data_IF_275879752213
#
_entry.id   IF_275879752213
#
_cell.length_a   1.000
_cell.length_b   1.000
_cell.length_c   1.000
_cell.angle_alpha   90.00
_cell.angle_beta   90.00
_cell.angle_gamma   90.00
#
_symmetry.space_group_name_H-M   'P 1'
#
loop_
_entity.id
_entity.type
_entity.pdbx_description
1 polymer ?
#
# COMPACT_ATOMS: atom_id res chain seq x y z
N UNK A 1 -79.55 -23.83 -52.70
CA UNK A 1 -78.41 -22.84 -51.90
C UNK A 1 -78.11 -22.62 -50.51
N UNK A 2 -77.47 -24.36 -50.38
CA UNK A 2 -77.20 -24.56 -48.91
C UNK A 2 -75.44 -24.91 -48.40
N UNK A 3 -74.78 -25.23 -49.70
CA UNK A 3 -74.06 -26.04 -49.57
C UNK A 3 -72.55 -25.34 -48.85
N UNK A 4 -72.31 -24.23 -49.66
CA UNK A 4 -71.76 -23.29 -49.18
C UNK A 4 -71.16 -22.64 -48.02
N UNK A 5 -72.37 -22.65 -46.77
CA UNK A 5 -72.33 -21.92 -45.89
C UNK A 5 -71.72 -23.17 -44.24
N UNK A 6 -71.64 -24.40 -45.12
CA UNK A 6 -70.67 -25.70 -43.97
C UNK A 6 -69.55 -25.45 -44.71
N UNK A 7 -68.94 -25.49 -45.63
CA UNK A 7 -67.50 -24.77 -46.03
C UNK A 7 -66.99 -23.40 -45.28
N UNK A 8 -67.74 -22.77 -45.42
CA UNK A 8 -67.23 -21.20 -44.93
C UNK A 8 -67.01 -21.39 -43.16
N UNK A 9 -68.09 -22.25 -42.72
CA UNK A 9 -67.87 -22.62 -40.98
C UNK A 9 -66.90 -23.75 -40.80
N UNK A 10 -66.46 -24.49 -42.12
CA UNK A 10 -65.32 -25.23 -41.18
C UNK A 10 -64.25 -24.63 -41.52
N UNK A 11 -64.01 -23.23 -42.32
CA UNK A 11 -63.01 -22.53 -42.99
C UNK A 11 -62.48 -22.18 -41.65
N UNK A 12 -63.40 -21.28 -41.10
CA UNK A 12 -63.46 -20.22 -39.82
C UNK A 12 -62.72 -20.79 -38.48
N UNK A 13 -63.67 -22.32 -38.07
CA UNK A 13 -63.13 -23.17 -37.37
C UNK A 13 -61.72 -23.53 -37.21
N UNK A 14 -60.90 -24.11 -38.72
CA UNK A 14 -59.82 -23.97 -38.95
C UNK A 14 -58.97 -22.86 -38.45
N UNK A 15 -59.28 -21.63 -39.45
CA UNK A 15 -58.72 -20.04 -39.21
C UNK A 15 -58.44 -20.18 -37.68
N UNK A 16 -59.67 -20.39 -36.93
CA UNK A 16 -59.63 -20.27 -35.34
C UNK A 16 -58.93 -20.98 -34.55
N UNK A 17 -58.51 -22.08 -34.59
CA UNK A 17 -57.57 -23.02 -34.53
C UNK A 17 -56.60 -22.79 -34.39
N UNK A 18 -55.90 -22.29 -36.05
CA UNK A 18 -54.26 -22.49 -36.33
C UNK A 18 -53.86 -20.94 -35.57
N UNK A 19 -55.07 -19.48 -35.32
CA UNK A 19 -54.74 -18.38 -34.49
C UNK A 19 -54.46 -18.59 -33.67
N UNK A 20 -55.59 -19.39 -32.85
CA UNK A 20 -55.17 -19.58 -31.21
C UNK A 20 -53.91 -20.57 -30.81
N UNK A 21 -53.52 -21.54 -31.76
CA UNK A 21 -52.49 -22.61 -31.53
C UNK A 21 -50.92 -21.44 -31.82
N UNK A 22 -51.11 -20.49 -33.22
CA UNK A 22 -50.19 -19.57 -33.28
C UNK A 22 -49.63 -19.00 -32.12
N UNK A 23 -50.78 -18.26 -31.64
CA UNK A 23 -50.48 -17.70 -30.16
C UNK A 23 -50.08 -18.04 -29.21
N UNK A 24 -50.97 -19.44 -28.66
CA UNK A 24 -49.81 -20.39 -27.53
C UNK A 24 -48.43 -20.25 -28.08
N UNK A 25 -48.17 -21.13 -29.25
CA UNK A 25 -46.71 -21.34 -29.36
C UNK A 25 -46.10 -19.63 -29.37
N UNK A 26 -46.07 -18.96 -29.85
CA UNK A 26 -45.81 -17.99 -29.73
C UNK A 26 -44.97 -17.22 -28.69
N UNK A 27 -46.47 -17.22 -27.48
CA UNK A 27 -46.14 -17.27 -26.31
C UNK A 27 -45.16 -17.71 -25.36
N UNK A 28 -45.31 -19.20 -25.33
CA UNK A 28 -44.11 -20.26 -25.01
C UNK A 28 -42.91 -20.69 -25.71
N UNK A 29 -42.69 -20.02 -27.04
CA UNK A 29 -41.79 -20.38 -27.75
C UNK A 29 -40.68 -18.92 -27.79
N UNK A 30 -41.26 -17.86 -27.35
CA UNK A 30 -40.93 -16.87 -28.39
C UNK A 30 -40.64 -16.00 -26.65
N UNK A 31 -41.81 -15.60 -26.17
CA UNK A 31 -42.27 -14.19 -25.05
C UNK A 31 -41.69 -15.05 -24.27
N UNK A 32 -42.09 -16.15 -23.28
CA UNK A 32 -41.34 -16.77 -21.97
C UNK A 32 -39.94 -16.98 -22.33
N UNK A 33 -38.95 -17.55 -22.95
CA UNK A 33 -37.78 -17.46 -22.90
C UNK A 33 -36.93 -15.94 -23.30
N UNK A 34 -37.40 -14.97 -23.69
CA UNK A 34 -37.06 -13.80 -23.87
C UNK A 34 -37.19 -13.18 -22.42
N UNK A 35 -37.52 -13.46 -21.60
CA UNK A 35 -38.30 -12.99 -20.31
C UNK A 35 -36.87 -13.43 -19.32
N UNK A 36 -36.62 -14.75 -19.23
CA UNK A 36 -35.29 -15.65 -18.49
C UNK A 36 -34.13 -15.20 -18.78
N UNK A 37 -34.10 -14.71 -20.13
CA UNK A 37 -32.68 -14.11 -20.78
C UNK A 37 -32.68 -12.36 -20.44
N UNK A 38 -33.56 -11.97 -20.24
CA UNK A 38 -33.60 -10.34 -19.59
C UNK A 38 -33.35 -10.99 -18.21
N UNK A 39 -33.86 -11.60 -17.10
CA UNK A 39 -33.48 -11.74 -16.03
C UNK A 39 -32.39 -12.34 -15.95
N UNK A 40 -31.38 -13.10 -16.15
CA UNK A 40 -30.53 -13.41 -16.57
C UNK A 40 -28.95 -12.37 -17.02
N UNK A 41 -29.91 -11.75 -17.87
CA UNK A 41 -28.49 -10.65 -18.67
C UNK A 41 -28.65 -9.62 -17.33
N UNK A 42 -29.22 -9.18 -16.27
CA UNK A 42 -29.64 -8.12 -15.55
C UNK A 42 -28.85 -8.94 -14.34
N UNK A 43 -28.67 -9.95 -14.09
CA UNK A 43 -28.38 -10.72 -12.88
C UNK A 43 -26.87 -11.03 -13.32
N UNK A 44 -26.71 -11.23 -14.18
CA UNK A 44 -25.28 -11.43 -14.80
C UNK A 44 -24.38 -9.94 -14.30
N UNK A 45 -25.23 -8.66 -15.33
CA UNK A 45 -24.62 -7.52 -15.14
C UNK A 45 -24.23 -6.87 -13.30
N UNK A 46 -25.33 -7.29 -12.81
CA UNK A 46 -25.44 -7.14 -11.27
C UNK A 46 -24.56 -7.69 -10.26
N UNK A 47 -24.00 -9.02 -10.91
CA UNK A 47 -22.74 -9.59 -10.58
C UNK A 47 -21.70 -8.53 -10.97
N UNK A 48 -21.39 -8.78 -12.15
CA UNK A 48 -20.19 -7.76 -12.43
C UNK A 48 -19.80 -6.43 -11.94
N UNK A 49 -20.97 -5.91 -11.92
CA UNK A 49 -21.26 -4.56 -11.10
C UNK A 49 -20.51 -4.63 -9.60
N UNK A 50 -20.84 -5.45 -8.87
CA UNK A 50 -20.42 -6.07 -7.68
C UNK A 50 -19.21 -6.85 -7.82
N UNK A 51 -18.81 -7.25 -8.91
CA UNK A 51 -17.70 -7.49 -8.94
C UNK A 51 -16.12 -6.76 -8.96
N UNK A 52 -16.58 -5.69 -9.95
CA UNK A 52 -15.59 -4.37 -10.20
C UNK A 52 -15.74 -4.04 -8.81
N UNK A 53 -17.27 -3.26 -8.09
CA UNK A 53 -17.08 -2.82 -6.59
C UNK A 53 -16.08 -3.50 -5.99
N UNK A 54 -16.07 -4.66 -5.49
CA UNK A 54 -15.32 -5.42 -4.74
C UNK A 54 -13.83 -4.98 -5.32
N UNK A 55 -13.93 -5.25 -6.37
CA UNK A 55 -12.30 -5.06 -6.60
C UNK A 55 -11.41 -4.01 -6.50
N UNK A 56 -12.34 -2.77 -7.20
CA UNK A 56 -11.95 -1.63 -6.84
C UNK A 56 -12.17 -1.41 -5.34
N UNK A 57 -12.53 -1.73 -4.41
CA UNK A 57 -12.46 -1.48 -2.67
C UNK A 57 -11.60 -2.34 -1.87
N UNK A 58 -11.08 -3.98 -2.42
CA UNK A 58 -9.89 -4.04 -2.53
C UNK A 58 -8.67 -3.24 -3.05
N UNK A 59 -8.55 -3.09 -4.39
CA UNK A 59 -7.78 -2.32 -4.73
C UNK A 59 -7.17 -1.33 -3.71
N UNK A 60 -7.82 -0.41 -3.61
CA UNK A 60 -7.99 1.36 -3.10
C UNK A 60 -7.97 0.42 -1.72
N UNK A 61 -7.99 -0.59 -1.25
CA UNK A 61 -7.61 -0.83 0.16
C UNK A 61 -5.87 -0.82 0.25
N UNK A 62 -5.35 -1.87 -0.84
CA UNK A 62 -4.71 -2.30 -1.39
C UNK A 62 -3.35 -1.33 -1.11
N UNK A 63 -3.98 -0.12 -1.80
CA UNK A 63 -2.62 1.01 -2.23
C UNK A 63 -2.47 2.09 -0.79
N UNK A 64 -3.58 2.25 0.02
CA UNK A 64 -3.43 2.79 1.26
C UNK A 64 -2.66 2.25 2.32
N UNK A 65 -2.73 0.83 2.40
CA UNK A 65 -1.99 -0.03 3.10
C UNK A 65 -0.13 -0.23 2.16
N UNK A 66 -0.07 -0.05 1.45
CA UNK A 66 0.82 -0.12 0.38
C UNK A 66 1.88 1.80 1.07
N UNK A 67 1.01 2.70 0.62
CA UNK A 67 1.33 4.11 1.09
C UNK A 67 1.83 4.42 2.36
N UNK A 68 1.21 3.59 3.20
CA UNK A 68 1.21 3.87 4.84
C UNK A 68 2.66 2.82 4.95
N UNK A 69 3.54 1.51 4.30
CA UNK A 69 4.13 1.00 4.47
C UNK A 69 5.03 1.44 4.14
N UNK A 70 5.23 2.34 2.84
CA UNK A 70 6.14 3.56 2.31
C UNK A 70 6.50 4.06 3.18
N UNK A 71 5.51 5.51 3.65
CA UNK A 71 5.48 6.32 4.71
C UNK A 71 6.40 6.14 5.59
N UNK A 72 6.44 4.65 6.25
CA UNK A 72 7.02 3.96 7.46
C UNK A 72 8.68 3.95 7.10
N UNK A 73 8.43 3.39 6.07
CA UNK A 73 10.39 2.68 5.36
C UNK A 73 10.76 3.84 5.31
N UNK A 74 10.16 5.11 4.51
CA UNK A 74 10.57 6.48 4.62
C UNK A 74 11.05 7.36 6.11
N UNK A 75 9.99 7.15 6.53
CA UNK A 75 10.22 7.62 8.48
C UNK A 75 11.45 6.65 8.96
N UNK A 76 11.77 5.46 8.94
CA UNK A 76 12.70 4.98 9.28
C UNK A 76 14.21 5.34 8.52
N UNK A 77 14.14 5.29 7.64
CA UNK A 77 15.50 5.71 6.11
C UNK A 77 15.84 6.60 7.14
N UNK A 78 14.80 8.04 7.42
CA UNK A 78 15.29 9.62 7.47
C UNK A 78 15.99 9.44 9.34
N UNK A 79 15.21 8.50 9.97
CA UNK A 79 16.00 8.24 11.15
C UNK A 79 17.79 7.44 11.47
N UNK A 80 17.65 6.99 10.26
CA UNK A 80 18.80 5.83 10.07
C UNK A 80 19.59 6.83 9.80
N UNK A 81 19.35 7.61 8.81
CA UNK A 81 20.35 8.57 8.32
C UNK A 81 20.44 9.63 8.81
N UNK A 82 19.93 10.14 10.25
CA UNK A 82 20.22 11.21 10.93
C UNK A 82 21.37 10.39 11.78
N UNK A 83 21.10 9.15 12.83
CA UNK A 83 21.85 8.16 13.09
C UNK A 83 23.15 8.36 12.39
N UNK A 84 23.32 7.84 11.39
CA UNK A 84 24.63 7.65 10.49
C UNK A 84 25.37 9.17 10.58
N UNK A 85 24.69 10.06 10.76
CA UNK A 85 25.02 11.31 10.56
C UNK A 85 25.72 12.22 11.64
N UNK A 86 24.60 12.28 13.07
CA UNK A 86 25.06 12.32 14.47
C UNK A 86 26.33 11.24 14.36
N UNK A 87 26.74 9.89 14.07
CA UNK A 87 27.66 9.26 14.77
C UNK A 87 29.12 10.10 14.14
N UNK A 88 28.76 10.10 12.69
CA UNK A 88 30.27 10.62 11.98
C UNK A 88 30.21 11.58 11.91
N UNK A 89 29.29 12.85 12.81
CA UNK A 89 29.27 14.31 13.12
C UNK A 89 30.54 14.17 14.50
N UNK A 90 29.95 13.29 15.28
CA UNK A 90 30.45 13.09 16.66
C UNK A 90 32.02 12.37 16.61
N UNK A 91 32.62 11.29 15.42
CA UNK A 91 33.52 11.07 15.52
C UNK A 91 34.48 12.25 14.70
N UNK A 92 34.14 13.01 13.55
CA UNK A 92 35.11 14.08 13.21
C UNK A 92 34.99 15.40 14.91
N UNK A 93 34.31 15.12 15.51
CA UNK A 93 34.81 16.00 16.64
C UNK A 93 35.56 15.60 17.77
N UNK A 94 35.84 14.22 17.80
CA UNK A 94 36.78 13.77 19.14
C UNK A 94 38.35 13.46 17.90
N UNK A 95 38.10 13.40 16.44
CA UNK A 95 39.30 13.94 15.57
C UNK A 95 39.72 15.23 16.15
N UNK A 96 38.92 16.28 15.61
CA UNK A 96 39.55 17.47 15.46
C UNK A 96 40.33 17.57 17.31
N UNK A 97 39.46 17.23 18.38
CA UNK A 97 39.80 17.24 19.78
C UNK A 97 41.15 16.58 19.31
N UNK A 98 41.50 15.65 19.16
CA UNK A 98 42.34 14.55 19.33
C UNK A 98 43.78 15.63 18.79
N UNK A 99 43.49 15.82 17.53
CA UNK A 99 44.44 17.22 16.56
C UNK A 99 45.20 18.12 17.39
N UNK A 100 43.82 18.63 18.22
CA UNK A 100 44.44 19.61 18.79
C UNK A 100 45.04 19.73 19.77
N UNK A 101 44.75 18.57 20.24
CA UNK A 101 45.27 17.91 22.06
C UNK A 101 47.13 17.69 21.41
N UNK A 102 47.17 16.90 20.13
CA UNK A 102 48.12 16.88 19.79
C UNK A 102 49.09 17.85 19.05
N UNK A 103 48.80 18.90 18.54
CA UNK A 103 48.97 20.16 18.10
C UNK A 103 49.48 20.84 19.20
N UNK A 104 49.05 21.09 20.65
CA UNK A 104 49.36 21.73 21.85
C UNK A 104 50.20 20.96 22.89
N UNK A 105 50.28 19.46 22.69
CA UNK A 105 51.54 19.32 22.85
C UNK A 105 52.90 19.49 22.39
N UNK A 106 52.76 19.53 20.93
CA UNK A 106 53.68 19.03 20.10
C UNK A 106 54.56 20.64 19.88
N UNK A 107 53.77 21.96 20.15
CA UNK A 107 53.87 23.19 20.55
C UNK A 107 54.64 23.37 21.98
N UNK A 108 54.83 22.30 22.79
CA UNK A 108 55.63 22.13 23.77
C UNK A 108 56.94 22.29 23.52
N UNK A 109 58.39 22.79 24.11
CA UNK A 109 59.35 23.01 23.70
C UNK A 109 60.06 21.57 24.47
N UNK A 110 59.63 21.38 25.28
CA UNK A 110 59.98 19.83 26.25
C UNK A 110 59.64 18.70 25.52
N UNK A 111 58.01 18.55 24.52
CA UNK A 111 58.03 17.50 24.03
C UNK A 111 58.73 16.87 22.65
N UNK A 112 58.76 15.55 23.02
CA UNK A 112 58.60 14.92 21.42
C UNK A 112 58.16 14.80 21.03
N UNK A 113 57.27 14.62 19.55
CA UNK A 113 56.71 14.07 18.55
C UNK A 113 56.11 12.94 18.70
N UNK A 114 57.02 11.88 19.26
CA UNK A 114 57.05 10.46 19.31
C UNK A 114 56.19 10.10 20.95
N UNK A 115 56.50 11.18 21.84
CA UNK A 115 55.67 11.42 23.29
C UNK A 115 54.50 11.78 23.03
N UNK A 116 54.22 13.02 22.10
CA UNK A 116 53.10 13.90 22.15
C UNK A 116 51.90 12.18 21.46
N UNK A 117 52.47 11.86 20.42
CA UNK A 117 51.63 10.80 19.86
C UNK A 117 51.34 9.96 20.22
N UNK A 118 52.15 9.17 21.26
CA UNK A 118 52.17 8.19 22.09
C UNK A 118 51.02 8.61 23.52
N UNK A 119 50.79 9.51 23.77
CA UNK A 119 49.73 10.27 25.16
C UNK A 119 48.71 11.04 24.29
N UNK A 120 48.73 11.09 22.97
CA UNK A 120 47.04 11.59 22.63
C UNK A 120 46.90 11.38 21.01
N UNK A 121 46.72 9.42 21.31
CA UNK A 121 46.56 8.96 20.22
C UNK A 121 45.39 9.38 19.01
N UNK A 122 45.66 10.18 17.97
CA UNK A 122 44.66 10.30 16.85
C UNK A 122 43.52 9.47 16.38
N UNK A 123 42.48 9.71 16.75
CA UNK A 123 41.59 8.18 16.15
C UNK A 123 40.80 9.62 15.08
N UNK A 124 40.70 7.67 14.19
CA UNK A 124 40.20 8.15 12.80
C UNK A 124 38.89 9.45 12.62
N UNK A 125 38.34 10.26 11.65
CA UNK A 125 37.30 10.96 11.36
C UNK A 125 35.93 10.31 10.94
N UNK A 126 36.57 8.55 10.80
CA UNK A 126 35.46 7.94 10.14
C UNK A 126 35.67 6.69 10.65
N UNK A 127 34.35 5.69 11.15
CA UNK A 127 34.29 4.33 11.81
C UNK A 127 34.96 4.38 12.91
N UNK A 128 34.72 5.75 13.88
CA UNK A 128 35.67 5.98 14.72
C UNK A 128 34.73 5.09 16.21
N UNK A 129 34.98 4.64 16.92
CA UNK A 129 34.58 3.84 18.64
C UNK A 129 34.04 5.33 19.44
N UNK A 130 33.18 5.50 19.36
CA UNK A 130 32.28 6.42 20.44
C UNK A 130 32.21 6.18 21.96
N UNK A 131 32.48 6.98 22.60
CA UNK A 131 32.19 6.53 24.11
C UNK A 131 30.94 5.62 24.55
N UNK A 132 30.85 4.86 25.39
CA UNK A 132 29.56 3.81 25.33
C UNK A 132 28.61 4.93 25.85
N UNK A 133 28.48 6.22 26.49
CA UNK A 133 27.28 7.70 26.97
C UNK A 133 26.78 8.02 25.37
N UNK A 134 27.64 8.21 25.04
CA UNK A 134 27.31 9.13 23.53
C UNK A 134 26.69 8.29 22.36
N UNK A 135 27.15 6.67 22.30
CA UNK A 135 27.11 5.50 21.44
C UNK A 135 25.66 4.81 21.80
N UNK A 136 25.28 5.21 23.10
CA UNK A 136 24.22 4.57 23.83
C UNK A 136 22.95 5.30 23.94
N UNK A 137 23.24 6.83 23.84
CA UNK A 137 22.27 7.89 23.60
C UNK A 137 21.86 7.91 22.12
N UNK A 138 22.54 8.06 21.05
CA UNK A 138 22.18 7.70 19.72
C UNK A 138 21.70 6.62 19.38
N UNK A 139 22.02 5.77 19.92
CA UNK A 139 20.95 4.73 19.98
C UNK A 139 19.81 4.49 20.06
N UNK A 140 19.49 4.95 21.28
CA UNK A 140 17.77 5.17 21.92
C UNK A 140 17.79 6.16 20.99
N UNK A 141 18.47 7.51 20.56
CA UNK A 141 16.93 8.54 19.90
C UNK A 141 16.77 7.91 18.55
N UNK A 142 17.48 6.77 18.30
CA UNK A 142 17.17 5.88 16.85
C UNK A 142 16.30 4.85 16.98
N UNK A 143 16.08 4.25 18.24
CA UNK A 143 15.61 3.87 18.81
C UNK A 143 14.03 4.51 18.89
N UNK A 144 13.76 5.62 19.45
CA UNK A 144 12.69 6.37 19.69
C UNK A 144 12.30 6.72 18.45
N UNK A 145 12.66 7.50 17.90
CA UNK A 145 12.28 7.71 16.45
C UNK A 145 11.73 6.61 15.64
N UNK A 146 12.26 5.19 15.92
CA UNK A 146 11.83 4.17 14.95
C UNK A 146 10.51 4.04 15.41
N UNK A 147 10.22 3.95 16.57
CA UNK A 147 9.26 3.92 18.03
C UNK A 147 7.76 5.05 17.02
N UNK A 148 8.28 5.97 17.35
CA UNK A 148 7.17 7.09 16.73
C UNK A 148 7.28 6.50 14.63
N UNK A 149 7.79 6.13 14.32
CA UNK A 149 7.30 6.09 12.90
C UNK A 149 6.03 4.60 13.04
N UNK A 150 6.37 3.45 13.88
CA UNK A 150 5.86 2.77 14.07
C UNK A 150 3.98 2.73 14.57
N UNK A 151 4.01 4.25 15.19
CA UNK A 151 3.21 4.46 15.96
C UNK A 151 2.40 5.10 14.88
N UNK A 152 2.97 6.19 14.00
CA UNK A 152 2.32 6.52 12.57
C UNK A 152 1.64 5.70 11.74
N UNK A 153 2.41 4.86 11.49
CA UNK A 153 1.74 3.29 11.07
C UNK A 153 0.89 2.46 10.98
N UNK A 154 0.77 2.36 12.93
CA UNK A 154 -0.62 2.09 13.09
C UNK A 154 -2.05 2.81 12.96
N UNK A 155 -1.60 3.92 13.47
CA UNK A 155 -2.58 5.12 13.53
C UNK A 155 -3.07 5.35 11.85
N UNK A 156 -2.08 5.37 10.80
CA UNK A 156 -2.57 5.35 9.44
C UNK A 156 -3.38 3.83 9.55
N UNK A 157 -3.15 2.80 9.32
CA UNK A 157 -3.81 1.52 9.66
C UNK A 157 -5.27 1.84 10.20
N UNK A 158 -4.93 1.81 11.41
CA UNK A 158 -6.90 2.90 12.24
C UNK A 158 -7.32 3.28 11.34
N UNK A 159 -7.32 4.24 10.78
CA UNK A 159 -7.66 5.48 9.98
C UNK A 159 -8.35 4.65 9.08
N UNK A 160 -7.35 4.04 7.87
CA UNK A 160 -7.63 3.57 6.91
C UNK A 160 -8.75 2.19 7.09
N UNK A 161 -9.12 1.50 8.35
CA UNK A 161 -9.84 0.97 8.61
C UNK A 161 -11.19 1.49 8.84
N UNK A 162 -11.15 2.84 9.88
CA UNK A 162 -12.61 3.28 9.98
C UNK A 162 -13.22 4.00 8.75
N UNK A 163 -12.62 4.00 7.71
CA UNK A 163 -13.30 4.75 6.69
C UNK A 163 -14.07 3.63 5.91
N UNK A 164 -13.92 2.26 5.62
CA UNK A 164 -14.45 1.28 5.13
C UNK A 164 -15.78 0.91 5.67
#
# INVERSE_FOLDING_TARGET
MIKHADAILKLCLAAGALMGGAGVGFYYGIYLPSQDIREQSQAMARRQENAVQQTDALAQQARREKAAQTAFEDCVSRAQLSYKNHWSAACRAQHAADVAEFEDCADNFFATESGCRRKHPIRPERGCALTTQLADRLVEERREARRECQVDLEEARRRASAEV
#
